data_IF_082696810097
#
_entry.id   IF_082696810097
#
_cell.length_a   1.000
_cell.length_b   1.000
_cell.length_c   1.000
_cell.angle_alpha   90.00
_cell.angle_beta   90.00
_cell.angle_gamma   90.00
#
_symmetry.space_group_name_H-M   'P 1'
#
loop_
_entity.id
_entity.type
_entity.pdbx_description
1 polymer ?
#
# COMPACT_ATOMS: atom_id res chain seq x y z
N UNK A 1 6.86 0.64 3.91
CA UNK A 1 5.33 1.50 4.16
C UNK A 1 4.93 2.30 2.57
N UNK A 2 4.06 2.04 2.05
CA UNK A 2 3.52 3.30 0.81
C UNK A 2 1.97 3.30 1.08
N UNK A 3 2.18 4.86 1.22
CA UNK A 3 0.89 5.57 1.26
C UNK A 3 0.10 4.99 -0.07
N UNK A 4 -1.46 5.11 0.00
CA UNK A 4 -1.97 5.14 -1.18
C UNK A 4 -3.61 5.98 -1.35
N UNK A 5 -3.82 6.60 -2.39
CA UNK A 5 -5.08 7.12 -2.28
C UNK A 5 -5.27 7.18 -3.92
N UNK A 6 -6.61 6.35 -4.15
CA UNK A 6 -7.18 6.54 -5.75
C UNK A 6 -5.88 6.37 -6.75
N UNK A 7 -5.18 5.46 -6.44
CA UNK A 7 -3.78 4.39 -7.60
C UNK A 7 -4.42 3.37 -7.95
N UNK A 8 -5.47 2.91 -7.96
CA UNK A 8 -5.65 1.49 -8.60
C UNK A 8 -4.55 1.03 -9.68
N UNK A 9 -4.77 1.76 -10.24
CA UNK A 9 -3.84 2.00 -12.13
C UNK A 9 -2.50 1.34 -11.69
N UNK A 10 -1.58 2.15 -10.16
CA UNK A 10 -0.32 1.60 -10.26
C UNK A 10 0.12 1.14 -9.26
N UNK A 11 -0.44 0.87 -8.03
CA UNK A 11 -0.18 0.43 -7.32
C UNK A 11 0.35 -1.28 -7.03
N UNK A 12 -0.28 -2.06 -7.78
CA UNK A 12 -0.03 -3.55 -7.90
C UNK A 12 1.42 -3.52 -8.58
N UNK A 13 1.85 -2.85 -9.52
CA UNK A 13 2.72 -2.36 -10.04
C UNK A 13 4.04 -2.14 -9.30
N UNK A 14 3.88 -1.21 -8.39
CA UNK A 14 5.06 -0.90 -7.70
C UNK A 14 5.06 -1.77 -6.09
N UNK A 15 3.89 -2.14 -5.93
CA UNK A 15 4.08 -3.59 -4.77
C UNK A 15 5.10 -4.47 -5.20
N UNK A 16 4.73 -5.01 -6.62
CA UNK A 16 5.19 -6.20 -6.76
C UNK A 16 7.25 -5.67 -7.52
N UNK A 17 7.24 -4.70 -7.93
CA UNK A 17 8.19 -4.01 -8.18
C UNK A 17 9.30 -4.02 -6.46
N UNK A 18 8.82 -3.62 -5.50
CA UNK A 18 9.53 -3.88 -4.44
C UNK A 18 10.10 -5.35 -4.04
N UNK A 19 8.77 -5.66 -3.71
CA UNK A 19 8.37 -7.66 -3.59
C UNK A 19 9.73 -8.25 -4.14
N UNK A 20 9.50 -7.81 -5.74
CA UNK A 20 10.76 -8.63 -6.80
C UNK A 20 12.04 -8.00 -6.42
N UNK A 21 12.49 -7.05 -5.32
CA UNK A 21 13.89 -6.27 -5.17
C UNK A 21 14.32 -7.14 -4.36
N UNK A 22 15.75 -8.33 -4.47
CA UNK A 22 16.55 -9.50 -3.62
C UNK A 22 17.10 -8.31 -2.71
N UNK A 23 16.58 -8.57 -1.84
CA UNK A 23 17.35 -8.23 0.13
C UNK A 23 18.30 -9.04 0.45
N UNK A 24 19.44 -9.49 0.22
CA UNK A 24 20.02 -10.56 1.31
C UNK A 24 19.92 -10.43 2.54
N UNK A 25 19.39 -11.69 3.03
CA UNK A 25 19.76 -12.33 4.63
C UNK A 25 18.10 -11.52 4.95
N UNK A 26 17.15 -11.23 4.51
CA UNK A 26 16.09 -10.47 4.98
C UNK A 26 14.60 -10.66 4.09
N UNK A 27 13.45 -11.27 4.64
CA UNK A 27 12.40 -10.65 3.71
C UNK A 27 12.00 -9.20 3.73
N UNK A 28 11.51 -8.82 2.19
CA UNK A 28 10.44 -7.91 2.38
C UNK A 28 9.05 -7.92 2.60
N UNK A 29 8.49 -7.16 3.48
CA UNK A 29 7.22 -6.91 3.80
C UNK A 29 6.94 -5.91 2.79
N UNK A 30 5.92 -5.56 1.79
CA UNK A 30 5.26 -4.45 1.63
C UNK A 30 4.27 -4.24 2.59
N UNK A 31 3.74 -2.74 3.35
CA UNK A 31 2.95 -2.45 3.65
C UNK A 31 2.32 -0.88 2.65
N UNK A 32 1.10 -1.30 2.73
CA UNK A 32 0.05 -0.05 2.02
C UNK A 32 -0.56 0.22 3.03
N UNK A 33 -0.84 1.74 3.14
CA UNK A 33 -1.40 2.50 3.84
C UNK A 33 -2.65 2.96 2.62
N UNK A 34 -4.02 2.47 2.67
CA UNK A 34 -5.31 2.93 2.08
C UNK A 34 -5.60 4.28 2.68
N UNK A 35 -5.11 5.64 2.73
CA UNK A 35 -6.49 6.48 2.95
C UNK A 35 -7.35 6.97 2.69
N UNK A 36 -8.05 5.93 2.10
CA UNK A 36 -9.89 6.03 2.27
C UNK A 36 -10.04 5.67 1.08
N UNK A 37 -9.27 5.49 -0.33
CA UNK A 37 -9.47 5.39 -1.44
C UNK A 37 -11.32 5.03 -2.21
N UNK A 38 -12.20 5.76 -3.08
CA UNK A 38 -13.04 4.93 -3.48
C UNK A 38 -12.83 4.39 -4.54
N UNK A 39 -11.70 4.10 -5.28
CA UNK A 39 -11.52 3.31 -6.44
C UNK A 39 -10.81 1.77 -5.22
N UNK A 40 -10.47 0.67 -6.45
CA UNK A 40 -9.51 -0.46 -6.30
C UNK A 40 -8.08 -0.54 -5.83
N UNK A 41 -7.53 0.14 -5.03
CA UNK A 41 -6.79 1.00 -4.77
C UNK A 41 -6.14 -0.20 -3.82
N UNK A 42 -7.06 -0.61 -2.77
CA UNK A 42 -6.76 -1.70 -1.55
C UNK A 42 -6.91 -3.42 -1.90
N UNK A 43 -7.37 -3.29 -2.58
CA UNK A 43 -7.95 -4.88 -3.27
C UNK A 43 -6.56 -5.35 -4.57
N UNK A 44 -6.06 -3.81 -5.36
CA UNK A 44 -5.24 -4.27 -6.00
C UNK A 44 -4.18 -4.39 -5.29
N UNK A 45 -3.65 -3.69 -4.33
CA UNK A 45 -2.24 -3.90 -3.43
C UNK A 45 -2.45 -5.12 -3.03
N UNK A 46 -3.41 -5.57 -2.22
CA UNK A 46 -3.60 -6.67 -1.37
C UNK A 46 -2.94 -7.99 -2.50
N UNK A 47 -3.83 -7.98 -3.65
CA UNK A 47 -3.81 -8.74 -4.54
C UNK A 47 -1.94 -8.95 -5.18
N UNK A 48 -1.48 -7.76 -5.09
CA UNK A 48 -0.24 -7.57 -5.65
C UNK A 48 0.80 -8.50 -4.17
N UNK A 49 0.13 -8.49 -3.19
CA UNK A 49 1.40 -9.02 -2.09
C UNK A 49 1.39 -8.20 -1.12
N UNK A 50 0.85 -7.09 -0.73
CA UNK A 50 0.76 -6.13 -0.15
C UNK A 50 -0.03 -6.40 1.66
N UNK A 51 0.21 -6.60 2.67
CA UNK A 51 -0.25 -6.11 3.78
C UNK A 51 -0.97 -4.95 3.47
N UNK A 52 -2.47 -4.63 3.61
CA UNK A 52 -2.97 -3.51 3.15
C UNK A 52 -3.62 -3.01 4.72
N UNK A 53 -3.25 -1.73 5.29
CA UNK A 53 -4.10 -0.69 6.07
C UNK A 53 -4.79 -0.11 5.34
N UNK A 54 -6.64 -0.25 5.76
CA UNK A 54 -7.18 0.62 4.88
C UNK A 54 -7.62 1.52 6.43
N UNK A 55 -8.03 2.95 6.34
CA UNK A 55 -8.89 4.38 6.38
C UNK A 55 -9.68 4.04 6.40
N UNK A 56 -10.85 4.19 7.42
CA UNK A 56 -12.11 4.32 7.36
C UNK A 56 -12.82 5.73 5.91
N UNK A 57 -11.91 6.83 6.52
CA UNK A 57 -12.37 8.01 5.67
C UNK A 57 -11.00 8.58 5.36
N UNK A 58 -10.30 9.21 4.33
CA UNK A 58 -9.77 9.86 3.83
C UNK A 58 -9.36 11.00 5.53
N UNK A 59 -9.01 11.23 6.12
CA UNK A 59 -8.20 12.06 7.30
C UNK A 59 -7.33 12.95 7.33
N UNK A 60 -6.87 12.77 5.83
CA UNK A 60 -5.59 14.13 5.78
C UNK A 60 -4.59 13.60 6.12
N UNK A 61 -3.42 13.53 5.71
CA UNK A 61 -1.89 13.27 6.01
C UNK A 61 -1.20 13.52 7.18
N UNK A 62 -2.16 14.16 8.32
CA UNK A 62 -2.00 13.39 9.89
C UNK A 62 -2.51 12.61 10.21
N UNK A 63 -2.83 12.53 9.77
CA UNK A 63 -3.62 10.82 10.61
C UNK A 63 -2.58 9.58 10.18
N UNK A 64 -2.27 9.48 9.18
CA UNK A 64 -1.55 8.28 7.85
C UNK A 64 -0.19 8.40 9.27
N UNK A 65 0.58 9.19 9.76
CA UNK A 65 1.63 9.45 10.05
C UNK A 65 1.74 8.94 11.83
N UNK A 66 0.25 9.17 12.19
CA UNK A 66 0.28 8.78 14.20
C UNK A 66 0.15 7.58 14.44
N UNK A 67 0.55 6.20 13.99
CA UNK A 67 0.79 4.92 14.53
C UNK A 67 1.60 4.06 14.13
#
# INVERSE_FOLDING_TARGET
MLPAFNEADRVAAVVRGALGTPLPGAALEVVVIDDGSSDATAERAALAGARVIRLAENRGVGAALAR
#
